data_IF_718084323219
#
_entry.id   IF_718084323219
#
_cell.length_a   1.000
_cell.length_b   1.000
_cell.length_c   1.000
_cell.angle_alpha   90.00
_cell.angle_beta   90.00
_cell.angle_gamma   90.00
#
_symmetry.space_group_name_H-M   'P 1'
#
loop_
_entity.id
_entity.type
_entity.pdbx_description
1 polymer ?
#
# COMPACT_ATOMS: atom_id res chain seq x y z
N UNK A 1 3.03 -26.61 16.16
CA UNK A 1 1.39 -26.70 16.38
C UNK A 1 1.01 -27.36 15.20
N UNK A 2 -0.61 -27.27 15.22
CA UNK A 2 -0.94 -27.15 13.91
C UNK A 2 -1.80 -25.59 13.62
N UNK A 3 -1.60 -25.38 12.83
CA UNK A 3 -2.39 -24.09 11.85
C UNK A 3 -3.77 -24.19 11.91
N UNK A 4 -4.45 -23.00 12.58
CA UNK A 4 -5.53 -22.30 12.45
C UNK A 4 -6.04 -22.15 11.02
N UNK A 5 -6.84 -22.48 9.96
CA UNK A 5 -6.61 -22.44 8.85
C UNK A 5 -8.19 -21.39 8.93
N UNK A 6 -7.99 -20.09 7.81
CA UNK A 6 -9.40 -19.53 7.60
C UNK A 6 -9.28 -19.24 6.31
N UNK A 7 -10.16 -18.84 5.48
CA UNK A 7 -10.71 -17.93 4.43
C UNK A 7 -11.64 -17.04 4.42
N UNK A 8 -11.47 -16.06 3.50
CA UNK A 8 -12.49 -14.81 3.29
C UNK A 8 -12.52 -14.70 1.70
N UNK A 9 -13.69 -14.92 1.35
CA UNK A 9 -14.12 -14.00 0.16
C UNK A 9 -15.26 -12.65 0.03
N UNK A 10 -14.61 -11.75 -0.27
CA UNK A 10 -15.20 -10.56 -0.19
C UNK A 10 -16.03 -9.83 -1.40
N UNK A 11 -17.05 -9.68 -1.98
CA UNK A 11 -17.44 -9.27 -3.27
C UNK A 11 -18.28 -7.94 -3.05
N UNK A 12 -18.63 -6.87 -4.44
CA UNK A 12 -19.46 -6.27 -4.19
C UNK A 12 -19.57 -5.92 -6.03
N UNK A 13 -20.73 -5.09 -6.36
CA UNK A 13 -20.93 -4.73 -7.78
C UNK A 13 -20.32 -3.81 -7.93
N UNK A 14 -19.46 -2.95 -7.71
CA UNK A 14 -18.68 -1.84 -8.01
C UNK A 14 -17.68 -1.57 -9.13
N UNK A 15 -17.95 -2.47 -10.27
CA UNK A 15 -17.14 -2.82 -11.42
C UNK A 15 -16.39 -1.20 -11.59
N UNK A 16 -15.44 -1.25 -12.74
CA UNK A 16 -14.66 -0.24 -12.84
C UNK A 16 -14.60 0.27 -14.06
N UNK A 17 -15.73 -0.70 -14.92
CA UNK A 17 -15.73 -0.26 -16.13
C UNK A 17 -16.97 0.68 -16.77
N UNK A 18 -17.39 1.55 -15.70
CA UNK A 18 -18.71 2.24 -16.43
C UNK A 18 -19.94 1.11 -15.90
N UNK A 19 -19.93 -0.03 -15.94
CA UNK A 19 -20.52 -0.94 -15.20
C UNK A 19 -21.11 -0.99 -13.93
N UNK A 20 -22.58 -0.90 -12.90
CA UNK A 20 -22.54 -0.91 -11.85
C UNK A 20 -23.03 -2.41 -11.61
N UNK A 21 -23.27 -3.06 -12.42
CA UNK A 21 -23.18 -4.38 -12.59
C UNK A 21 -22.37 -5.67 -12.38
N UNK A 22 -20.99 -5.07 -12.70
CA UNK A 22 -19.93 -5.53 -12.85
C UNK A 22 -19.45 -6.48 -11.57
N UNK A 23 -19.24 -7.73 -11.27
CA UNK A 23 -18.88 -8.50 -10.06
C UNK A 23 -17.32 -7.73 -9.66
N UNK A 24 -17.17 -7.53 -8.55
CA UNK A 24 -15.62 -7.01 -8.62
C UNK A 24 -15.52 -7.82 -6.56
N UNK A 25 -13.68 -8.52 -6.77
CA UNK A 25 -13.34 -8.92 -5.76
C UNK A 25 -12.97 -7.78 -4.92
N UNK A 26 -13.34 -8.14 -3.90
CA UNK A 26 -12.69 -6.87 -2.36
C UNK A 26 -11.68 -7.58 -1.90
N UNK A 27 -11.76 -8.63 -1.19
CA UNK A 27 -10.60 -9.26 -0.34
C UNK A 27 -11.06 -11.04 -1.34
N UNK A 28 -9.84 -11.80 -1.14
CA UNK A 28 -9.98 -13.23 -1.34
C UNK A 28 -8.73 -13.48 -0.77
N UNK A 29 -8.68 -14.37 0.42
CA UNK A 29 -7.69 -14.28 1.00
C UNK A 29 -7.19 -15.68 1.81
N UNK A 30 -6.61 -16.73 2.23
CA UNK A 30 -6.09 -17.62 3.07
C UNK A 30 -5.10 -17.14 4.26
N UNK A 31 -5.49 -17.23 5.52
CA UNK A 31 -5.13 -16.93 6.71
C UNK A 31 -4.65 -18.52 7.56
N UNK A 32 -3.62 -18.70 7.80
CA UNK A 32 -2.70 -19.80 8.39
C UNK A 32 -1.93 -18.74 9.51
N UNK A 33 -2.75 -18.98 10.72
CA UNK A 33 -2.77 -19.20 12.04
C UNK A 33 -1.88 -19.98 12.93
N UNK A 34 -0.52 -19.71 13.67
CA UNK A 34 -0.08 -20.65 14.73
C UNK A 34 -0.39 -19.77 16.14
N UNK A 35 -0.72 -19.12 16.37
CA UNK A 35 -1.07 -18.53 17.62
C UNK A 35 0.00 -17.40 17.40
N UNK A 36 0.97 -17.78 17.86
CA UNK A 36 2.15 -16.66 17.82
C UNK A 36 2.76 -15.88 16.45
N UNK A 37 2.68 -16.82 15.44
CA UNK A 37 2.83 -16.03 13.79
C UNK A 37 1.76 -16.28 13.23
N UNK A 38 1.45 -15.61 11.97
CA UNK A 38 0.39 -15.85 11.22
C UNK A 38 0.80 -15.48 9.72
N UNK A 39 0.47 -16.60 8.60
CA UNK A 39 0.49 -16.10 7.26
C UNK A 39 -0.50 -15.87 6.73
N UNK A 40 -0.76 -14.74 5.87
CA UNK A 40 -2.12 -14.00 5.09
C UNK A 40 -1.22 -14.69 3.66
N UNK A 41 -2.28 -15.04 2.38
CA UNK A 41 -1.65 -14.90 1.12
C UNK A 41 -3.02 -14.41 0.73
N UNK A 42 -3.28 -13.49 -0.29
CA UNK A 42 -4.30 -13.14 -1.25
C UNK A 42 -4.56 -11.87 -1.40
N UNK A 43 -5.64 -11.42 -1.82
CA UNK A 43 -6.01 -9.54 -2.17
C UNK A 43 -6.64 -9.35 -0.34
N UNK A 44 -5.90 -8.06 -0.15
CA UNK A 44 -6.77 -7.66 1.66
C UNK A 44 -6.41 -6.47 1.27
N UNK A 45 -6.48 -5.65 2.17
CA UNK A 45 -6.25 -3.95 2.55
C UNK A 45 -4.78 -4.29 2.61
N UNK A 46 -3.95 -3.10 1.92
CA UNK A 46 -2.95 -2.67 1.86
C UNK A 46 -2.43 -2.74 3.24
N UNK A 47 -0.87 -2.70 3.94
CA UNK A 47 -0.88 -2.59 4.93
C UNK A 47 -0.54 -1.29 5.77
N UNK A 48 -0.48 -0.26 4.87
CA UNK A 48 -0.53 1.08 5.42
C UNK A 48 -2.34 1.73 5.72
N UNK A 49 -2.83 0.75 5.03
CA UNK A 49 -4.27 1.14 6.01
C UNK A 49 -4.59 0.83 7.10
N UNK A 50 -3.96 -0.20 7.73
CA UNK A 50 -3.66 0.02 9.11
C UNK A 50 -5.38 -0.74 9.95
N UNK A 51 -4.88 -0.85 10.90
CA UNK A 51 -5.83 -1.62 11.67
C UNK A 51 -6.42 0.14 12.71
N UNK A 52 -5.95 1.34 12.73
CA UNK A 52 -6.23 2.68 12.62
C UNK A 52 -6.66 3.83 11.09
N UNK A 53 -7.86 3.74 11.38
CA UNK A 53 -9.08 4.72 10.26
C UNK A 53 -9.45 5.45 10.70
N UNK A 54 -10.25 6.53 10.61
CA UNK A 54 -10.62 7.39 10.71
C UNK A 54 -12.51 6.94 10.16
N UNK A 55 -13.14 7.31 11.67
CA UNK A 55 -14.53 7.35 11.34
C UNK A 55 -15.17 8.68 10.33
N UNK A 56 -15.51 8.11 9.53
CA UNK A 56 -15.73 9.33 8.43
C UNK A 56 -16.87 8.52 7.31
N UNK A 57 -17.58 9.73 7.07
CA UNK A 57 -18.67 9.44 6.22
C UNK A 57 -18.77 9.47 4.80
N UNK A 58 -17.51 8.80 4.25
CA UNK A 58 -17.03 8.83 3.28
C UNK A 58 -16.92 7.34 2.33
N UNK A 59 -16.96 7.42 0.92
CA UNK A 59 -17.30 6.13 0.58
C UNK A 59 -15.58 5.55 0.18
N UNK A 60 -14.84 6.54 0.72
CA UNK A 60 -13.09 5.92 0.08
C UNK A 60 -12.54 6.30 1.45
N UNK A 61 -13.47 6.29 2.81
CA UNK A 61 -13.06 5.63 4.30
C UNK A 61 -11.64 6.77 4.48
N UNK A 62 -12.09 7.73 4.09
CA UNK A 62 -10.75 8.86 4.73
C UNK A 62 -10.30 9.53 3.24
N UNK A 63 -9.77 8.65 1.94
CA UNK A 63 -9.19 9.53 0.91
C UNK A 63 -9.06 11.28 0.79
N UNK A 64 -8.19 11.68 0.49
CA UNK A 64 -6.58 11.11 0.28
C UNK A 64 -6.00 11.82 1.73
N UNK A 65 -6.85 11.41 2.67
CA UNK A 65 -6.38 11.53 3.92
C UNK A 65 -5.48 9.95 4.83
N UNK A 66 -6.34 9.35 3.84
CA UNK A 66 -6.14 7.74 4.64
C UNK A 66 -5.48 6.73 3.67
N UNK A 67 -4.67 6.13 3.10
CA UNK A 67 -4.49 5.25 2.21
C UNK A 67 -5.48 4.40 2.06
N UNK A 68 -5.86 4.59 0.78
CA UNK A 68 -7.14 3.01 0.47
C UNK A 68 -6.47 2.56 -0.90
N UNK A 69 -6.30 1.29 -0.78
CA UNK A 69 -5.67 0.29 -1.81
C UNK A 69 -6.41 -1.51 -0.92
N UNK A 70 -6.12 -2.41 -1.73
CA UNK A 70 -6.44 -3.58 -1.61
C UNK A 70 -5.89 -4.21 -2.66
N UNK A 71 -4.62 -4.63 -1.91
CA UNK A 71 -3.48 -5.38 -3.02
C UNK A 71 -3.57 -7.29 -2.98
N UNK A 72 -3.15 -8.20 -4.09
CA UNK A 72 -2.06 -8.99 -3.80
C UNK A 72 -1.20 -9.17 -2.98
N UNK A 73 -1.36 -9.67 -2.03
CA UNK A 73 -0.24 -10.13 -0.83
C UNK A 73 0.25 -11.15 -0.62
N UNK A 74 1.68 -11.59 0.27
CA UNK A 74 2.08 -12.38 0.96
C UNK A 74 2.15 -11.71 2.64
N UNK A 75 1.61 -11.44 3.74
CA UNK A 75 1.98 -10.92 4.66
C UNK A 75 2.08 -11.84 5.77
N UNK A 76 3.13 -11.55 6.61
CA UNK A 76 3.47 -12.03 7.61
C UNK A 76 3.71 -11.54 9.18
N UNK A 77 2.95 -12.02 9.95
CA UNK A 77 2.45 -11.26 11.08
C UNK A 77 3.21 -12.16 12.61
N UNK A 78 3.74 -11.40 13.71
CA UNK A 78 4.31 -12.14 14.19
C UNK A 78 4.35 -11.48 15.87
N UNK A 79 3.56 -12.32 16.64
CA UNK A 79 3.59 -12.06 18.00
C UNK A 79 4.46 -11.95 19.22
N UNK A 80 5.48 -10.71 18.96
CA UNK A 80 6.68 -10.72 20.04
C UNK A 80 6.49 -11.41 21.44
N UNK A 81 5.21 -10.42 21.77
CA UNK A 81 4.90 -10.88 23.25
C UNK A 81 3.40 -10.42 23.16
N UNK A 82 2.70 -10.02 24.03
CA UNK A 82 1.61 -9.96 23.99
C UNK A 82 0.94 -8.57 24.33
N UNK A 83 2.13 -7.71 23.96
CA UNK A 83 1.51 -6.38 23.97
C UNK A 83 2.59 -5.75 22.07
N UNK A 84 3.43 -6.60 21.56
CA UNK A 84 4.02 -6.06 20.73
C UNK A 84 3.78 -7.43 18.76
N UNK A 85 3.19 -6.38 18.48
CA UNK A 85 3.35 -7.62 16.87
C UNK A 85 3.85 -7.02 15.94
N UNK A 86 4.66 -7.43 15.51
CA UNK A 86 5.28 -7.16 13.88
C UNK A 86 4.66 -7.64 12.63
N UNK A 87 5.18 -6.72 11.68
CA UNK A 87 4.16 -7.21 10.47
C UNK A 87 5.13 -6.74 9.37
N UNK A 88 5.00 -7.86 8.48
CA UNK A 88 6.78 -7.70 6.83
C UNK A 88 5.47 -8.26 5.91
N UNK A 89 5.02 -7.57 4.74
CA UNK A 89 4.44 -8.20 3.46
C UNK A 89 5.39 -8.08 2.83
N UNK A 90 4.89 -8.67 1.49
CA UNK A 90 5.29 -8.21 -0.20
C UNK A 90 3.92 -8.15 -0.42
N UNK A 91 4.02 -7.07 -1.39
CA UNK A 91 2.89 -6.63 -2.33
C UNK A 91 3.02 -6.61 -3.89
N UNK A 92 1.75 -6.77 -4.63
CA UNK A 92 1.60 -6.42 -5.68
C UNK A 92 0.73 -5.46 -6.24
N UNK A 93 0.63 -4.83 -7.34
CA UNK A 93 -0.07 -3.78 -7.20
C UNK A 93 -1.40 -4.90 -9.20
N UNK A 94 -2.67 -4.87 -8.88
CA UNK A 94 -3.85 -5.48 -9.40
C UNK A 94 -4.54 -4.25 -9.91
N UNK A 95 -5.86 -4.08 -8.73
CA UNK A 95 -7.11 -3.37 -8.87
C UNK A 95 -6.38 -1.89 -8.81
N UNK A 96 -5.77 -1.59 -8.11
CA UNK A 96 -4.92 0.10 -7.54
C UNK A 96 -3.71 0.23 -8.34
N UNK A 97 -3.17 0.75 -9.27
CA UNK A 97 -2.05 0.91 -10.46
C UNK A 97 -1.38 2.06 -10.14
N UNK A 98 -0.10 2.42 -10.12
CA UNK A 98 0.81 3.11 -9.94
C UNK A 98 0.49 3.71 -11.33
N UNK A 99 0.63 5.42 -11.21
CA UNK A 99 0.59 6.14 -13.10
C UNK A 99 1.43 6.35 -12.95
N UNK A 100 2.20 6.45 -14.37
CA UNK A 100 3.22 6.57 -15.33
C UNK A 100 3.20 6.87 -16.58
N UNK A 101 3.96 7.20 -17.84
CA UNK A 101 4.14 7.93 -19.19
C UNK A 101 2.64 6.86 -20.00
N UNK A 102 2.13 5.73 -19.54
CA UNK A 102 1.03 5.39 -20.70
C UNK A 102 -0.03 5.43 -19.76
N UNK A 103 -0.22 6.48 -18.32
CA UNK A 103 -1.64 6.14 -17.38
C UNK A 103 -1.27 5.75 -16.53
N UNK A 104 -2.15 5.01 -15.54
CA UNK A 104 -2.38 3.74 -14.63
C UNK A 104 -1.84 2.33 -15.20
N UNK A 105 -1.09 1.95 -15.06
CA UNK A 105 -0.59 0.36 -15.41
C UNK A 105 0.86 -0.18 -13.98
N UNK A 106 0.00 -1.39 -14.45
CA UNK A 106 0.90 -2.62 -13.19
C UNK A 106 2.21 -3.11 -14.29
N UNK A 107 2.18 -2.63 -15.59
CA UNK A 107 3.70 -2.58 -16.24
C UNK A 107 4.46 -1.83 -15.16
N UNK A 108 4.69 -1.06 -14.85
CA UNK A 108 5.47 0.04 -14.04
C UNK A 108 5.91 -1.45 -12.98
N UNK A 109 5.42 -1.69 -12.17
CA UNK A 109 6.24 -2.80 -11.00
C UNK A 109 6.55 -4.05 -11.52
N UNK A 110 6.15 -4.56 -12.38
CA UNK A 110 6.04 -5.71 -13.61
C UNK A 110 7.55 -5.84 -14.02
N UNK A 111 7.79 -4.37 -15.13
CA UNK A 111 9.23 -4.17 -15.41
C UNK A 111 10.31 -3.88 -14.27
N UNK A 112 9.75 -3.46 -12.94
CA UNK A 112 10.91 -3.46 -11.81
C UNK A 112 11.32 -4.61 -11.35
N UNK A 113 10.56 -5.67 -11.60
CA UNK A 113 10.75 -6.83 -11.21
C UNK A 113 10.84 -7.01 -9.81
N UNK A 114 10.47 -6.03 -8.80
CA UNK A 114 10.49 -5.83 -7.40
C UNK A 114 9.13 -5.45 -6.49
N UNK A 115 8.98 -6.13 -5.80
CA UNK A 115 7.24 -6.45 -5.06
C UNK A 115 7.29 -5.04 -4.41
N UNK A 116 6.56 -4.42 -3.87
CA UNK A 116 5.94 -3.66 -3.06
C UNK A 116 6.51 -4.14 -1.47
N UNK A 117 7.04 -3.44 -0.71
CA UNK A 117 7.12 -4.29 0.82
C UNK A 117 7.07 -2.66 1.62
N UNK A 118 6.59 -3.99 2.69
CA UNK A 118 6.27 -3.15 4.09
C UNK A 118 6.66 -3.71 5.15
N UNK A 119 7.31 -2.88 6.54
CA UNK A 119 7.41 -3.61 7.86
C UNK A 119 6.49 -2.60 8.63
N UNK A 120 6.33 -3.14 9.62
CA UNK A 120 5.72 -2.54 10.53
C UNK A 120 5.51 -2.77 12.16
N UNK A 121 5.36 -2.16 13.17
CA UNK A 121 5.17 -2.80 15.04
C UNK A 121 3.74 -2.23 15.14
N UNK A 122 2.84 -3.07 15.90
CA UNK A 122 2.14 -2.19 16.37
C UNK A 122 2.08 -2.38 18.10
N UNK A 123 2.19 -1.61 18.85
CA UNK A 123 2.33 -1.67 20.14
C UNK A 123 1.22 -1.28 21.19
N UNK A 124 0.75 -2.18 22.53
CA UNK A 124 -0.59 -2.16 22.66
C UNK A 124 -0.15 -2.23 24.21
N UNK A 125 0.59 -0.80 24.57
CA UNK A 125 0.52 -0.69 26.21
C UNK A 125 -0.42 -1.09 26.77
N UNK A 126 -1.47 -0.81 26.76
CA UNK A 126 -2.84 -1.03 27.84
C UNK A 126 -4.10 -1.28 27.22
N UNK A 127 -4.95 -1.70 27.87
CA UNK A 127 -6.09 -1.52 27.66
C UNK A 127 -7.13 -0.77 26.80
N UNK A 128 -7.26 -0.65 25.66
CA UNK A 128 -7.89 0.62 24.97
C UNK A 128 -6.78 1.04 23.72
N UNK A 129 -5.31 1.22 24.07
CA UNK A 129 -4.42 1.22 23.45
C UNK A 129 -4.09 0.51 22.28
N UNK A 130 -3.51 1.24 21.31
CA UNK A 130 -3.12 0.91 20.14
C UNK A 130 -2.06 1.87 19.74
N UNK A 131 -0.69 1.82 19.30
CA UNK A 131 0.22 2.46 18.85
C UNK A 131 0.99 1.69 17.58
N UNK A 132 1.11 2.01 16.45
CA UNK A 132 1.88 1.85 15.80
C UNK A 132 3.26 2.92 14.90
N UNK A 133 4.39 2.24 14.39
CA UNK A 133 5.15 2.24 13.13
C UNK A 133 4.74 1.79 11.76
N UNK A 134 4.79 2.55 10.57
CA UNK A 134 5.44 1.25 9.60
C UNK A 134 6.41 2.04 8.69
N UNK A 135 7.26 0.83 7.88
CA UNK A 135 7.75 1.71 6.58
C UNK A 135 7.26 0.86 5.47
N UNK A 136 7.01 1.40 4.19
CA UNK A 136 7.02 1.18 2.96
C UNK A 136 7.84 1.59 1.85
N UNK A 137 8.42 0.26 0.94
CA UNK A 137 8.84 0.73 0.16
C UNK A 137 8.55 0.51 -1.49
N UNK A 138 8.26 1.18 -2.15
CA UNK A 138 8.15 0.96 -3.64
C UNK A 138 9.54 1.39 -4.87
N UNK A 139 9.12 0.36 -5.78
CA UNK A 139 10.52 0.17 -6.97
C UNK A 139 9.37 0.36 -7.92
N UNK A 140 9.62 1.19 -9.05
CA UNK A 140 8.93 1.14 -10.35
C UNK A 140 9.98 1.01 -11.53
N UNK A 141 9.72 0.70 -12.67
CA UNK A 141 10.55 0.95 -14.04
C UNK A 141 9.46 1.51 -15.09
N UNK A 142 9.52 2.95 -14.87
CA UNK A 142 8.00 3.35 -16.12
C UNK A 142 8.86 3.40 -17.54
N UNK A 143 9.86 2.95 -17.56
CA UNK A 143 10.21 2.76 -19.24
C UNK A 143 11.31 1.57 -19.45
N UNK A 144 11.04 0.73 -20.58
CA UNK A 144 11.84 0.00 -21.10
C UNK A 144 12.80 0.10 -22.06
N UNK A 145 12.14 1.03 -22.80
CA UNK A 145 13.18 1.56 -23.80
C UNK A 145 12.63 3.13 -23.97
N UNK A 146 13.07 3.66 -24.98
CA UNK A 146 13.42 4.98 -25.47
C UNK A 146 13.20 5.39 -26.58
N UNK A 147 12.58 6.11 -27.55
CA UNK A 147 13.00 6.62 -28.89
C UNK A 147 13.96 7.72 -28.74
N UNK A 148 14.55 7.60 -29.38
CA UNK A 148 15.90 8.87 -29.56
C UNK A 148 16.26 9.28 -31.08
N UNK A 149 16.12 9.92 -31.49
CA UNK A 149 17.48 10.79 -32.63
C UNK A 149 16.88 9.36 -33.93
N UNK A 150 15.78 8.88 -34.16
CA UNK A 150 15.24 7.95 -34.70
C UNK A 150 15.84 6.75 -34.34
N UNK A 151 15.92 6.32 -33.17
CA UNK A 151 16.65 5.09 -32.53
C UNK A 151 15.71 4.58 -30.93
N UNK A 152 15.65 3.17 -31.26
CA UNK A 152 15.59 2.37 -29.97
C UNK A 152 16.82 2.30 -28.79
N UNK A 153 16.74 2.52 -27.59
CA UNK A 153 17.48 2.36 -26.99
C UNK A 153 16.79 1.51 -25.51
N UNK A 154 17.75 0.85 -25.08
CA UNK A 154 16.85 -0.43 -23.79
C UNK A 154 17.47 1.02 -23.06
N UNK A 155 16.35 0.96 -21.65
CA UNK A 155 16.20 1.78 -20.64
C UNK A 155 16.24 0.87 -19.51
N UNK A 156 17.34 1.49 -17.94
CA UNK A 156 16.90 0.73 -17.14
C UNK A 156 16.26 1.33 -15.47
N UNK A 157 16.28 2.86 -16.11
CA UNK A 157 16.14 3.69 -14.56
C UNK A 157 14.68 3.69 -14.28
N UNK A 158 14.90 3.49 -12.68
CA UNK A 158 13.88 2.94 -11.68
C UNK A 158 13.63 4.55 -11.22
N UNK A 159 12.39 4.39 -10.48
CA UNK A 159 11.81 5.23 -9.35
C UNK A 159 11.93 4.47 -8.13
N UNK A 160 12.82 4.72 -6.96
CA UNK A 160 12.35 3.89 -5.53
C UNK A 160 11.94 4.85 -4.64
N UNK A 161 10.76 4.89 -3.95
CA UNK A 161 10.43 5.43 -3.48
C UNK A 161 10.21 5.31 -1.55
N UNK A 162 10.50 5.55 -0.98
CA UNK A 162 10.11 4.99 0.91
C UNK A 162 8.93 5.55 1.40
N UNK A 163 8.29 5.50 2.05
CA UNK A 163 6.95 6.05 2.88
C UNK A 163 6.90 5.89 4.54
N UNK A 164 7.07 6.65 5.10
CA UNK A 164 6.76 6.13 6.96
C UNK A 164 5.66 6.52 7.35
N UNK A 165 5.00 5.59 8.50
CA UNK A 165 3.70 5.81 9.18
C UNK A 165 3.92 5.77 10.59
N UNK A 166 2.82 6.68 11.15
CA UNK A 166 2.65 6.15 12.69
C UNK A 166 1.32 6.36 13.16
N UNK A 167 1.32 5.67 13.94
CA UNK A 167 -0.52 5.55 14.29
C UNK A 167 -0.75 5.44 15.71
N UNK A 168 -1.86 6.24 16.39
CA UNK A 168 -2.14 6.31 17.72
C UNK A 168 -3.67 5.75 17.60
N UNK A 169 -4.08 4.71 18.41
CA UNK A 169 -5.64 4.92 18.60
C UNK A 169 -5.93 4.46 20.46
N UNK A 170 -6.99 5.08 20.95
CA UNK A 170 -7.33 4.80 22.51
C UNK A 170 -8.63 4.64 22.20
N UNK A 171 -9.05 3.51 22.72
CA UNK A 171 -10.41 3.30 22.92
C UNK A 171 -11.41 3.08 24.53
N UNK A 172 -11.58 4.23 24.83
CA UNK A 172 -12.60 4.36 25.87
C UNK A 172 -13.69 3.78 26.35
N UNK A 173 -14.42 3.74 27.51
CA UNK A 173 -15.38 3.70 27.73
C UNK A 173 -16.81 4.30 27.10
N UNK A 174 -16.54 5.51 26.85
CA UNK A 174 -17.37 6.55 26.45
C UNK A 174 -16.94 7.40 25.00
N UNK A 175 -15.93 7.41 24.64
CA UNK A 175 -15.21 8.09 23.64
C UNK A 175 -13.68 7.35 23.00
N UNK A 176 -14.06 7.35 21.67
CA UNK A 176 -12.54 6.83 20.76
C UNK A 176 -11.86 7.80 20.19
N UNK A 177 -10.81 8.28 20.54
CA UNK A 177 -9.34 9.01 19.54
C UNK A 177 -8.45 7.95 18.91
N UNK A 178 -8.07 8.60 17.75
CA UNK A 178 -7.51 8.10 16.65
C UNK A 178 -6.80 9.20 15.68
N UNK A 179 -5.69 8.84 15.78
CA UNK A 179 -4.67 9.57 14.97
C UNK A 179 -3.49 8.88 14.27
N UNK A 180 -3.49 9.56 12.71
CA UNK A 180 -2.25 8.77 11.64
C UNK A 180 -1.81 9.94 11.50
N UNK A 181 -0.15 9.91 10.71
CA UNK A 181 0.70 10.69 10.49
C UNK A 181 1.41 9.52 9.90
N UNK A 182 1.19 10.08 7.96
CA UNK A 182 2.10 9.41 6.74
C UNK A 182 3.15 10.59 6.39
N UNK A 183 4.22 10.53 6.44
CA UNK A 183 5.49 11.01 5.16
C UNK A 183 5.34 10.08 3.70
N UNK A 184 4.39 10.53 2.68
CA UNK A 184 4.62 9.40 1.88
C UNK A 184 5.27 9.83 0.22
N UNK A 185 5.52 9.08 -0.12
CA UNK A 185 6.24 9.14 -1.37
C UNK A 185 5.98 8.02 -2.44
N UNK A 186 5.69 8.45 -3.52
CA UNK A 186 4.96 8.02 -4.97
C UNK A 186 3.60 6.88 -4.45
N UNK A 187 2.91 7.05 -3.29
CA UNK A 187 1.41 6.63 -3.12
C UNK A 187 -0.12 6.25 -3.61
N UNK A 188 0.30 7.54 -5.31
CA UNK A 188 -0.61 7.57 -6.11
C UNK A 188 -1.93 6.21 -6.24
N UNK A 189 -1.35 5.21 -6.25
CA UNK A 189 -1.83 4.00 -6.31
C UNK A 189 -2.83 3.77 -4.86
N UNK A 190 -2.43 4.22 -3.87
CA UNK A 190 -3.02 4.81 -2.28
C UNK A 190 -4.60 5.47 -2.53
N UNK A 191 -4.69 5.78 -3.33
CA UNK A 191 -6.08 7.31 -3.33
C UNK A 191 -5.09 8.02 -2.58
N UNK A 192 -3.89 8.34 -2.61
CA UNK A 192 -3.20 9.38 -1.93
C UNK A 192 -3.10 10.31 -3.06
N UNK A 193 -2.22 11.58 -2.61
CA UNK A 193 -1.49 12.08 -3.68
C UNK A 193 -0.38 11.61 -3.76
N UNK A 194 0.89 11.96 -5.25
CA UNK A 194 1.67 10.83 -5.49
C UNK A 194 2.07 10.98 -6.43
N UNK A 195 2.54 9.59 -7.14
CA UNK A 195 3.25 9.59 -8.73
C UNK A 195 4.88 10.35 -8.40
N UNK A 196 5.49 10.31 -9.44
CA UNK A 196 6.79 10.93 -10.19
C UNK A 196 6.54 11.94 -10.81
N UNK A 197 7.65 12.27 -11.34
CA UNK A 197 8.50 13.02 -12.04
C UNK A 197 9.58 12.91 -12.53
N UNK A 198 9.69 13.15 -14.29
CA UNK A 198 11.37 13.37 -14.33
C UNK A 198 12.12 14.44 -13.98
N UNK A 199 13.28 13.73 -13.46
CA UNK A 199 14.67 14.96 -12.91
C UNK A 199 15.23 14.97 -13.95
N UNK A 200 16.15 13.89 -14.89
CA UNK A 200 16.88 14.17 -15.73
C UNK A 200 16.71 13.16 -17.08
N UNK A 201 17.17 13.91 -17.93
CA UNK A 201 17.08 13.04 -19.62
C UNK A 201 18.62 13.13 -20.21
N UNK A 202 19.19 12.16 -20.27
CA UNK A 202 20.16 11.63 -21.34
C UNK A 202 19.89 12.00 -22.49
N UNK A 203 21.16 12.48 -22.77
CA UNK A 203 21.17 13.12 -24.19
C UNK A 203 21.35 12.25 -25.70
N UNK A 204 21.78 11.42 -25.25
CA UNK A 204 22.24 10.52 -26.16
C UNK A 204 21.52 9.18 -26.73
N UNK A 205 20.50 9.16 -25.40
CA UNK A 205 19.22 7.88 -25.00
C UNK A 205 18.55 7.75 -25.40
N UNK A 206 17.95 9.28 -24.28
CA UNK A 206 16.94 9.78 -24.35
C UNK A 206 16.32 9.22 -22.43
N UNK A 207 17.20 7.98 -22.31
CA UNK A 207 16.76 7.54 -20.64
C UNK A 207 16.38 8.87 -19.82
N UNK A 208 15.34 8.76 -19.13
CA UNK A 208 14.36 9.70 -18.31
C UNK A 208 15.68 9.18 -16.63
N UNK A 209 16.10 9.73 -16.01
CA UNK A 209 16.01 9.37 -14.82
C UNK A 209 14.37 10.50 -13.63
N UNK A 210 13.70 9.61 -12.40
CA UNK A 210 12.72 10.01 -11.74
C UNK A 210 12.77 10.33 -10.70
N UNK A 211 12.37 11.40 -9.97
CA UNK A 211 11.71 11.71 -8.63
C UNK A 211 10.62 11.39 -8.32
N UNK A 212 10.62 10.82 -7.00
CA UNK A 212 9.09 10.60 -6.38
C UNK A 212 8.76 11.94 -5.89
N UNK A 213 7.16 12.34 -6.16
CA UNK A 213 6.65 13.38 -5.11
C UNK A 213 6.21 12.79 -3.73
N UNK A 214 6.72 13.85 -3.04
CA UNK A 214 6.39 13.61 -1.57
C UNK A 214 5.32 14.34 -0.92
N UNK A 215 4.71 13.67 -0.45
CA UNK A 215 4.02 14.80 0.60
C UNK A 215 3.38 13.94 2.27
N UNK A 216 3.11 14.95 2.86
CA UNK A 216 2.26 14.31 4.31
C UNK A 216 1.04 14.45 4.53
N UNK A 217 0.35 13.32 5.09
CA UNK A 217 -1.16 13.83 5.82
C UNK A 217 -1.20 13.40 6.71
N UNK A 218 -1.45 13.78 7.75
CA UNK A 218 -2.22 13.65 8.99
C UNK A 218 -3.54 13.65 9.36
N UNK A 219 -4.38 13.27 9.93
CA UNK A 219 -5.52 13.16 10.14
C UNK A 219 -5.64 12.57 11.60
N UNK A 220 -6.63 13.41 12.46
CA UNK A 220 -7.35 12.79 13.79
C UNK A 220 -8.83 12.91 13.65
N UNK A 221 -8.94 12.03 14.74
CA UNK A 221 -10.53 11.79 14.57
C UNK A 221 -10.86 11.45 16.22
N UNK A 222 -12.13 11.95 16.79
CA UNK A 222 -12.46 11.93 18.20
C UNK A 222 -14.19 11.73 18.17
#
# INVERSE_FOLDING_TARGET
GKARSSAKIETDFGGFSGSNTMLRIRQAYVNLDWGKSAVLVGITWHPLFGAVMPDVLNLSTGAPFQPFNRSPQIRYQYKANSRVQLTASVLWQLQYLSSGPKGMSEDYIKNSCIPEMFVGADFTPADGWLMGLGAHMISLKPRTSTEWKEQTFKVNERMTAFSYEAHLKYSGRNYTFAAKTLMASALDHTALLGGYGVSSVDSRTGEQGYTPFRHSTTWVNF
#
